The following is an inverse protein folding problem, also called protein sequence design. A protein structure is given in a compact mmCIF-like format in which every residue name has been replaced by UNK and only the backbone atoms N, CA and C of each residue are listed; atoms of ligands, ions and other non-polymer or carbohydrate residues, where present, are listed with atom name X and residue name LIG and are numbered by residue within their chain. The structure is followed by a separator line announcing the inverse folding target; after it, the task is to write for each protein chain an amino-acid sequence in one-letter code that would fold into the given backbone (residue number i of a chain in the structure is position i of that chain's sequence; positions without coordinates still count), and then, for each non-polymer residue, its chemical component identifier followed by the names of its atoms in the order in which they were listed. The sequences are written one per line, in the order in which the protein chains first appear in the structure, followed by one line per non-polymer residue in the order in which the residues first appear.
data_IF_846990278532
#
_entry.id   IF_846990278532
#
_cell.length_a   1.000
_cell.length_b   1.000
_cell.length_c   1.000
_cell.angle_alpha   90.00
_cell.angle_beta   90.00
_cell.angle_gamma   90.00
#
_symmetry.space_group_name_H-M   'P 1'
#
loop_
_entity.id
_entity.type
_entity.pdbx_description
1 polymer ?
#
# COMPACT_ATOMS: atom_id res chain seq x y z
N UNK A 1 12.13 2.25 18.09
CA UNK A 1 12.41 0.66 17.40
C UNK A 1 11.59 -0.44 17.15
N UNK A 2 10.35 -0.09 17.63
CA UNK A 2 9.14 -0.82 17.59
C UNK A 2 8.73 -0.39 16.09
N UNK A 3 8.58 -0.71 14.56
CA UNK A 3 8.59 -0.69 13.54
C UNK A 3 7.15 0.35 13.36
N UNK A 4 7.30 1.65 12.84
CA UNK A 4 6.81 2.48 12.15
C UNK A 4 5.42 1.66 11.42
N UNK A 5 4.14 1.96 12.10
CA UNK A 5 2.79 2.42 11.87
C UNK A 5 2.79 3.28 11.54
N UNK A 6 3.50 4.34 10.96
CA UNK A 6 3.97 5.75 10.96
C UNK A 6 3.42 6.40 9.21
N UNK A 7 1.73 5.99 9.23
CA UNK A 7 1.12 6.51 7.55
C UNK A 7 0.48 7.32 8.52
N UNK A 8 1.27 8.41 9.37
CA UNK A 8 0.65 9.86 10.06
C UNK A 8 1.65 11.07 9.75
N UNK A 9 2.01 10.99 8.60
CA UNK A 9 2.18 12.09 7.84
C UNK A 9 2.97 12.28 6.39
N UNK A 10 1.25 12.21 5.85
CA UNK A 10 1.44 12.70 4.19
C UNK A 10 0.40 13.44 4.04
N UNK A 11 -0.13 14.09 5.07
CA UNK A 11 -1.50 14.99 4.88
C UNK A 11 -0.73 16.58 3.89
N UNK A 12 0.40 17.04 4.73
CA UNK A 12 1.18 18.00 3.66
C UNK A 12 1.91 18.19 2.69
N UNK A 13 2.19 17.41 1.58
CA UNK A 13 2.77 17.63 0.43
C UNK A 13 1.51 17.98 -0.52
N UNK A 14 0.33 18.16 -0.52
CA UNK A 14 -1.08 18.02 -1.43
C UNK A 14 -0.74 19.95 -1.69
N UNK A 15 -0.75 21.27 -1.23
CA UNK A 15 -1.31 22.37 -1.02
C UNK A 15 -0.73 23.12 -1.90
N UNK A 16 1.29 22.38 -2.83
CA UNK A 16 1.74 23.72 -3.41
C UNK A 16 1.48 23.14 -5.05
N UNK A 17 0.71 22.33 -5.33
CA UNK A 17 -0.19 21.59 -6.67
C UNK A 17 -1.18 22.38 -7.52
N UNK A 18 -1.79 23.01 -6.72
CA UNK A 18 -3.05 23.95 -7.26
C UNK A 18 -2.63 24.81 -7.80
N UNK A 19 -1.59 25.44 -8.46
CA UNK A 19 -1.32 26.65 -9.11
C UNK A 19 -0.96 26.45 -10.85
N UNK A 20 -0.58 25.49 -11.19
CA UNK A 20 -0.12 25.83 -12.61
C UNK A 20 0.14 25.10 -13.57
N UNK A 21 -1.46 24.21 -13.94
CA UNK A 21 -1.67 23.40 -15.33
C UNK A 21 -3.00 23.26 -15.93
N UNK A 22 -3.68 24.71 -16.74
CA UNK A 22 -4.07 25.11 -17.77
C UNK A 22 -3.37 23.91 -19.02
N UNK A 23 -4.10 22.72 -19.15
CA UNK A 23 -3.75 21.64 -20.93
C UNK A 23 -3.35 20.85 -20.38
N UNK A 24 -4.91 20.02 -20.68
CA UNK A 24 -4.33 18.79 -21.28
C UNK A 24 -4.32 17.85 -21.21
N UNK A 25 -4.29 17.20 -19.58
CA UNK A 25 -4.08 15.79 -19.42
C UNK A 25 -5.09 15.16 -18.49
N UNK A 26 -6.15 14.42 -18.74
CA UNK A 26 -7.15 13.87 -17.49
C UNK A 26 -6.08 13.44 -15.91
N UNK A 27 -6.00 15.09 -15.20
CA UNK A 27 -5.68 15.04 -14.15
C UNK A 27 -6.34 13.69 -13.09
N UNK A 28 -5.53 12.79 -12.87
CA UNK A 28 -5.53 12.24 -11.90
C UNK A 28 -6.53 12.80 -10.69
N UNK A 29 -7.61 12.52 -10.04
CA UNK A 29 -7.94 12.99 -9.44
C UNK A 29 -7.27 12.77 -7.77
N UNK A 30 -6.81 14.15 -6.64
CA UNK A 30 -5.98 13.74 -5.76
C UNK A 30 -6.51 12.12 -5.02
N UNK A 31 -8.20 11.93 -5.72
CA UNK A 31 -8.11 10.82 -4.99
C UNK A 31 -8.07 9.30 -5.92
N UNK A 32 -7.75 9.43 -6.85
CA UNK A 32 -7.01 8.63 -7.58
C UNK A 32 -5.75 8.08 -7.08
N UNK A 33 -4.81 9.40 -7.03
CA UNK A 33 -3.82 9.20 -6.48
C UNK A 33 -3.21 9.06 -4.96
N UNK A 34 -4.73 9.00 -3.97
CA UNK A 34 -4.69 8.89 -3.10
C UNK A 34 -4.59 6.81 -3.09
N UNK A 35 -5.60 6.47 -3.92
CA UNK A 35 -5.86 5.16 -4.27
C UNK A 35 -4.75 4.18 -4.84
N UNK A 36 -4.01 4.83 -5.69
CA UNK A 36 -2.86 4.17 -5.87
C UNK A 36 -1.52 4.10 -4.89
N UNK A 37 -1.51 5.50 -4.39
CA UNK A 37 -0.73 5.22 -2.90
C UNK A 37 -0.88 4.47 -2.13
N UNK A 38 -2.06 4.11 -1.65
CA UNK A 38 -2.43 3.36 -0.80
C UNK A 38 -2.31 1.24 -1.38
N UNK A 39 -2.72 1.29 -2.78
CA UNK A 39 -2.51 0.30 -3.25
C UNK A 39 -0.77 -0.12 -3.55
N UNK A 40 -0.12 0.49 -3.91
CA UNK A 40 1.75 0.63 -3.49
C UNK A 40 2.11 0.24 -1.84
N UNK A 41 1.71 1.01 -1.25
CA UNK A 41 1.77 0.36 -0.10
C UNK A 41 1.65 -0.91 0.51
N UNK A 42 0.09 -1.43 0.15
CA UNK A 42 -0.34 -2.54 0.25
C UNK A 42 0.50 -3.68 -0.43
N UNK A 43 1.22 -3.20 -1.47
CA UNK A 43 1.54 -4.45 -2.47
C UNK A 43 3.21 -4.00 -1.68
N UNK A 44 4.21 -3.69 -1.23
CA UNK A 44 5.10 -3.06 -0.70
C UNK A 44 5.17 -4.17 0.79
N UNK A 45 3.98 -3.74 1.44
CA UNK A 45 3.78 -4.87 2.65
C UNK A 45 3.47 -6.33 2.22
N UNK A 46 2.71 -6.63 0.95
CA UNK A 46 2.78 -7.92 0.37
C UNK A 46 3.56 -8.81 0.07
N UNK A 47 5.01 -7.93 -0.53
CA UNK A 47 6.40 -8.28 -1.09
C UNK A 47 6.76 -8.52 0.53
N UNK A 48 7.26 -7.66 1.33
CA UNK A 48 7.61 -7.88 3.00
C UNK A 48 7.13 -8.56 3.63
N UNK A 49 5.55 -9.54 3.60
CA UNK A 49 5.48 -10.50 4.42
C UNK A 49 6.00 -11.77 3.57
N UNK A 50 5.83 -11.82 2.21
CA UNK A 50 6.65 -12.71 1.47
C UNK A 50 7.43 -13.63 2.09
N UNK A 51 9.00 -12.61 2.00
CA UNK A 51 9.82 -12.80 2.29
C UNK A 51 9.81 -13.06 3.75
N UNK A 52 9.29 -12.57 4.49
CA UNK A 52 9.42 -12.98 5.76
C UNK A 52 8.77 -14.41 6.21
N UNK A 53 7.86 -14.67 5.02
CA UNK A 53 7.07 -16.32 4.91
C UNK A 53 8.31 -17.51 4.67
N UNK A 54 9.21 -16.66 3.47
CA UNK A 54 10.16 -17.43 3.38
C UNK A 54 11.73 -17.88 3.99
N UNK A 55 11.67 -16.64 5.13
CA UNK A 55 13.23 -16.67 5.81
C UNK A 55 12.20 -17.79 7.20
N UNK A 56 11.06 -17.24 7.37
CA UNK A 56 10.40 -17.74 8.92
C UNK A 56 10.62 -19.47 8.63
N UNK A 57 11.55 -19.61 9.85
CA UNK A 57 11.09 -21.06 10.16
C UNK A 57 10.38 -21.52 11.49
N UNK A 58 9.57 -20.83 11.96
CA UNK A 58 8.75 -20.75 12.96
C UNK A 58 6.96 -20.56 12.40
N UNK A 59 6.71 -22.29 12.53
CA UNK A 59 5.81 -22.45 11.77
C UNK A 59 4.27 -21.74 12.62
N UNK A 60 4.14 -21.10 13.61
CA UNK A 60 3.30 -20.67 14.32
C UNK A 60 3.45 -19.36 14.16
N UNK A 61 4.26 -18.82 13.74
CA UNK A 61 4.39 -17.28 13.11
C UNK A 61 3.87 -17.19 12.16
N UNK A 62 4.67 -18.55 10.55
CA UNK A 62 4.25 -18.58 9.77
C UNK A 62 2.87 -18.15 9.15
N UNK A 63 1.93 -18.67 10.36
CA UNK A 63 0.17 -19.06 10.57
C UNK A 63 -0.10 -17.94 10.26
N UNK A 64 0.71 -16.86 11.38
CA UNK A 64 0.28 -15.12 11.35
C UNK A 64 0.59 -14.90 10.18
N UNK A 65 1.38 -14.96 9.57
CA UNK A 65 1.92 -14.00 8.39
C UNK A 65 1.33 -14.35 7.53
N UNK A 66 0.91 -15.42 6.96
CA UNK A 66 -0.02 -16.01 6.20
C UNK A 66 -1.52 -15.48 6.13
N UNK A 67 -2.00 -15.36 7.59
CA UNK A 67 -3.14 -14.57 7.71
C UNK A 67 -3.30 -13.25 7.34
N UNK A 68 -2.00 -12.79 7.73
CA UNK A 68 -1.72 -11.32 7.14
C UNK A 68 -1.70 -10.94 5.72
N UNK A 69 -1.12 -11.96 5.50
CA UNK A 69 -0.74 -11.87 3.57
C UNK A 69 -2.46 -11.86 2.80
N UNK A 70 -3.37 -12.72 3.39
CA UNK A 70 -4.36 -13.05 3.17
C UNK A 70 -5.69 -11.95 3.31
N UNK A 71 -4.98 -10.83 4.39
CA UNK A 71 -5.59 -9.80 4.56
C UNK A 71 -4.86 -8.64 3.79
N UNK A 72 -3.84 -8.59 3.58
CA UNK A 72 -3.33 -7.62 2.44
C UNK A 72 -4.17 -7.75 1.32
N UNK A 73 -4.07 -8.91 0.44
CA UNK A 73 -4.28 -9.36 -0.77
C UNK A 73 -5.77 -9.09 -0.46
N UNK A 74 -7.24 -9.33 0.10
CA UNK A 74 -8.23 -8.94 0.29
C UNK A 74 -8.44 -7.44 -0.09
N UNK A 75 -7.73 -7.06 0.49
CA UNK A 75 -7.33 -5.01 0.80
C UNK A 75 -7.19 -4.91 -1.17
N UNK A 76 -6.48 -5.33 -1.28
CA UNK A 76 -5.89 -5.31 -2.59
C UNK A 76 -6.54 -5.43 -3.70
N UNK A 77 -7.51 -6.30 -3.16
CA UNK A 77 -8.74 -6.93 -4.18
C UNK A 77 -9.90 -5.76 -4.47
N UNK A 78 -9.92 -4.78 -3.24
CA UNK A 78 -11.15 -4.15 -2.74
C UNK A 78 -10.79 -3.03 -3.69
N UNK A 79 -9.20 -2.44 -4.07
CA UNK A 79 -8.89 -1.31 -4.79
C UNK A 79 -8.42 -1.85 -6.33
N UNK A 80 -9.50 -2.92 -6.43
CA UNK A 80 -9.34 -4.13 -8.07
C UNK A 80 -7.58 -4.20 -8.36
N UNK A 81 -6.78 -4.56 -7.71
CA UNK A 81 -5.75 -5.22 -7.70
C UNK A 81 -5.81 -6.44 -7.88
N UNK A 82 -5.82 -7.00 -9.29
CA UNK A 82 -6.21 -8.53 -9.51
C UNK A 82 -4.50 -9.61 -9.62
N UNK A 83 -4.38 -10.14 -8.34
CA UNK A 83 -3.19 -11.43 -8.54
C UNK A 83 -3.42 -11.53 -9.96
N UNK A 84 -1.68 -11.90 -10.30
CA UNK A 84 -1.17 -12.00 -11.58
C UNK A 84 -0.10 -13.21 -11.82
#
# INVERSE_FOLDING_TARGET
MARGWESKSVEEQIESARAREAGGRPRLTPEQAALEKKRDSLLLHRTRVLRDLNDCRDERYRKTLAGGLAYLESQLAELGWTPQ
#
